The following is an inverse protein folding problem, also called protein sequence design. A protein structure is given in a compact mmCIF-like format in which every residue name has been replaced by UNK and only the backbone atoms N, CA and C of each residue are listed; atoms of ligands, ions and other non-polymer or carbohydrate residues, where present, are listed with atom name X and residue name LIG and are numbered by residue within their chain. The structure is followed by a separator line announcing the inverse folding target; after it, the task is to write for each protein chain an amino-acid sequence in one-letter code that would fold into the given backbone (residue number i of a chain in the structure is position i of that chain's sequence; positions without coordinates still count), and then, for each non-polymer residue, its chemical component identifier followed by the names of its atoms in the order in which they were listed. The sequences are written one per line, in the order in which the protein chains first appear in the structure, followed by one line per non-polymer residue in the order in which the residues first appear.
data_IF_382153544899
#
_entry.id   IF_382153544899
#
_cell.length_a   1.000
_cell.length_b   1.000
_cell.length_c   1.000
_cell.angle_alpha   90.00
_cell.angle_beta   90.00
_cell.angle_gamma   90.00
#
_symmetry.space_group_name_H-M   'P 1'
#
loop_
_entity.id
_entity.type
_entity.pdbx_description
1 polymer ?
#
# COMPACT_ATOMS: atom_id res chain seq x y z
N UNK A 1 50.53 40.46 -25.73
CA UNK A 1 50.17 39.93 -24.47
C UNK A 1 48.68 38.87 -24.26
N UNK A 2 48.88 38.11 -24.42
CA UNK A 2 48.12 36.62 -24.39
C UNK A 2 47.73 36.27 -23.25
N UNK A 3 46.38 36.48 -23.30
CA UNK A 3 45.50 35.70 -21.60
C UNK A 3 45.76 34.13 -21.99
N UNK A 4 45.98 33.27 -20.71
CA UNK A 4 46.27 32.60 -20.26
C UNK A 4 44.59 31.81 -20.18
N UNK A 5 43.92 31.12 -20.42
CA UNK A 5 42.67 30.86 -20.56
C UNK A 5 42.98 29.81 -18.57
N UNK A 6 41.98 29.98 -17.71
CA UNK A 6 41.80 29.55 -16.69
C UNK A 6 41.43 28.20 -17.02
N UNK A 7 42.12 27.20 -16.11
CA UNK A 7 41.19 25.53 -16.25
C UNK A 7 40.32 25.57 -15.17
N UNK A 8 39.27 25.78 -15.91
CA UNK A 8 37.75 25.56 -14.81
C UNK A 8 37.96 23.73 -14.47
N UNK A 9 38.61 23.04 -13.72
CA UNK A 9 38.21 21.93 -13.68
C UNK A 9 36.46 21.70 -13.09
N UNK A 10 35.95 20.89 -13.96
CA UNK A 10 34.78 20.93 -13.91
C UNK A 10 33.98 19.73 -13.07
N UNK A 11 33.68 20.16 -11.86
CA UNK A 11 33.98 19.46 -10.75
C UNK A 11 32.19 18.54 -11.15
N UNK A 12 31.72 17.37 -11.85
CA UNK A 12 31.00 16.46 -11.99
C UNK A 12 30.18 16.68 -10.71
N UNK A 13 28.78 16.70 -10.38
CA UNK A 13 28.16 17.23 -9.30
C UNK A 13 28.07 15.94 -8.74
N UNK A 14 28.15 15.57 -8.03
CA UNK A 14 27.99 14.70 -6.70
C UNK A 14 26.65 14.72 -6.03
N UNK A 15 26.23 15.79 -6.47
CA UNK A 15 24.77 15.99 -5.63
C UNK A 15 23.32 15.30 -6.54
N UNK A 16 23.53 14.44 -7.43
CA UNK A 16 22.69 12.82 -7.76
C UNK A 16 22.52 11.94 -7.04
N UNK A 17 24.02 11.52 -6.79
CA UNK A 17 23.93 10.45 -6.04
C UNK A 17 24.06 10.14 -4.52
N UNK A 18 24.17 10.76 -4.14
CA UNK A 18 23.20 10.75 -2.63
C UNK A 18 22.07 11.27 -2.47
N UNK A 19 21.10 11.99 -3.36
CA UNK A 19 19.74 12.10 -3.75
C UNK A 19 19.44 10.52 -3.82
N UNK A 20 19.42 9.97 -4.82
CA UNK A 20 18.62 9.13 -5.19
C UNK A 20 18.75 7.43 -4.17
N UNK A 21 20.16 7.61 -3.49
CA UNK A 21 20.55 6.85 -2.78
C UNK A 21 19.74 6.90 -1.19
N UNK A 22 19.04 7.87 -1.10
CA UNK A 22 18.23 8.47 0.12
C UNK A 22 17.05 8.02 0.16
N UNK A 23 16.53 8.64 -1.22
CA UNK A 23 15.21 8.17 -1.63
C UNK A 23 14.98 6.52 -1.46
N UNK A 24 15.93 5.66 -1.88
CA UNK A 24 15.89 4.43 -1.66
C UNK A 24 16.10 4.06 -0.74
N UNK A 25 16.66 4.72 0.41
CA UNK A 25 16.44 4.64 1.89
C UNK A 25 14.89 4.50 2.39
N UNK A 26 14.40 5.86 1.88
CA UNK A 26 13.42 6.12 2.34
C UNK A 26 12.09 4.98 2.11
N UNK A 27 12.23 4.70 0.74
CA UNK A 27 11.33 4.08 -0.06
C UNK A 27 11.28 2.29 0.74
N UNK A 28 12.36 2.07 1.29
CA UNK A 28 13.06 0.69 1.59
C UNK A 28 11.99 0.09 3.03
N UNK A 29 12.17 1.40 4.02
CA UNK A 29 11.08 1.20 4.83
C UNK A 29 10.08 0.74 5.15
N UNK A 30 9.30 1.55 4.13
CA UNK A 30 7.49 1.57 3.95
C UNK A 30 7.81 0.20 3.86
N UNK A 31 8.45 -0.30 2.76
CA UNK A 31 8.45 -1.49 1.22
C UNK A 31 8.41 -2.74 2.53
N UNK A 32 9.82 -2.70 3.30
CA UNK A 32 8.98 -3.43 3.84
C UNK A 32 8.40 -4.18 4.95
N UNK A 33 7.88 -2.83 5.63
CA UNK A 33 6.48 -3.24 6.63
C UNK A 33 5.25 -3.59 5.85
N UNK A 34 5.27 -2.55 4.26
CA UNK A 34 4.36 -2.79 3.90
C UNK A 34 4.10 -4.50 3.31
N UNK A 35 5.60 -5.24 3.38
CA UNK A 35 5.67 -6.66 2.46
C UNK A 35 5.80 -7.33 3.91
N UNK A 36 5.71 -7.16 4.69
CA UNK A 36 5.42 -8.00 6.33
C UNK A 36 4.00 -7.82 6.64
N UNK A 37 3.18 -6.50 6.04
CA UNK A 37 2.09 -6.48 6.68
C UNK A 37 1.17 -7.57 5.06
N UNK A 38 1.64 -7.81 4.38
CA UNK A 38 1.32 -8.67 2.99
C UNK A 38 1.71 -10.32 3.46
N UNK A 39 2.50 -10.56 3.95
CA UNK A 39 2.85 -11.58 4.46
C UNK A 39 2.11 -12.30 5.48
N UNK A 40 1.75 -11.07 6.23
CA UNK A 40 0.83 -11.82 7.98
C UNK A 40 -0.58 -11.67 7.14
N UNK A 41 -1.01 -10.63 6.09
CA UNK A 41 -2.30 -10.98 5.76
C UNK A 41 -2.61 -12.44 4.66
N UNK A 42 -1.42 -13.13 3.94
CA UNK A 42 -1.47 -13.89 3.70
C UNK A 42 -1.97 -15.21 4.58
N UNK A 43 -1.12 -14.99 5.83
CA UNK A 43 -1.13 -15.87 7.08
C UNK A 43 -2.53 -15.95 7.62
N UNK A 44 -3.31 -14.65 8.00
CA UNK A 44 -4.61 -14.43 8.37
C UNK A 44 -5.68 -15.07 7.29
N UNK A 45 -5.46 -14.98 6.49
CA UNK A 45 -6.37 -15.70 5.02
C UNK A 45 -6.13 -16.92 5.39
N UNK A 46 -5.44 -17.48 5.17
CA UNK A 46 -5.08 -19.30 5.00
C UNK A 46 -5.44 -19.76 6.68
N UNK A 47 -5.52 -18.69 7.73
CA UNK A 47 -5.72 -19.23 8.99
C UNK A 47 -7.17 -19.26 8.61
N UNK A 48 -8.20 -17.74 8.38
CA UNK A 48 -9.46 -17.50 8.16
C UNK A 48 -10.43 -19.02 7.48
N UNK A 49 -9.63 -19.53 6.09
CA UNK A 49 -9.82 -20.37 5.66
C UNK A 49 -9.90 -21.89 6.75
N UNK A 50 -9.33 -22.01 7.47
CA UNK A 50 -8.99 -23.14 8.76
C UNK A 50 -10.04 -23.26 9.51
N UNK A 51 -10.21 -22.28 9.66
CA UNK A 51 -11.67 -21.26 10.90
C UNK A 51 -12.63 -21.72 10.61
N UNK A 52 -12.97 -21.59 8.99
CA UNK A 52 -14.55 -21.98 8.59
C UNK A 52 -14.22 -23.20 8.30
N UNK A 53 -13.57 -24.26 7.85
CA UNK A 53 -13.38 -25.65 8.71
C UNK A 53 -14.17 -26.25 9.30
N UNK A 54 -13.00 -25.69 10.58
CA UNK A 54 -12.74 -26.75 11.95
C UNK A 54 -14.17 -25.92 12.52
N UNK A 55 -14.68 -24.51 12.63
CA UNK A 55 -15.30 -23.95 13.68
C UNK A 55 -16.74 -23.38 12.91
N UNK A 56 -16.82 -23.52 11.66
CA UNK A 56 -18.53 -23.05 10.57
C UNK A 56 -18.12 -21.63 10.72
N UNK A 57 -18.96 -21.16 10.40
CA UNK A 57 -19.36 -20.09 10.27
C UNK A 57 -19.82 -18.85 11.11
N UNK A 58 -19.05 -18.03 10.89
CA UNK A 58 -18.55 -17.14 12.23
C UNK A 58 -19.17 -15.52 11.70
N UNK A 59 -18.75 -14.73 12.89
CA UNK A 59 -19.22 -13.53 12.36
C UNK A 59 -18.34 -12.22 12.16
N UNK A 60 -18.60 -11.46 11.96
CA UNK A 60 -17.86 -10.60 10.84
C UNK A 60 -16.17 -9.86 12.22
N UNK A 61 -16.39 -10.40 13.58
CA UNK A 61 -15.27 -9.73 14.34
C UNK A 61 -14.86 -10.99 15.27
N UNK A 62 -14.32 -11.99 13.93
CA UNK A 62 -13.75 -13.06 14.86
C UNK A 62 -11.91 -12.92 14.63
N UNK A 63 -11.56 -13.69 15.22
CA UNK A 63 -10.12 -13.70 15.40
C UNK A 63 -9.47 -13.50 14.39
N UNK A 64 -9.24 -14.28 13.19
CA UNK A 64 -9.10 -14.20 11.64
C UNK A 64 -9.00 -12.64 10.90
N UNK A 65 -10.48 -12.77 11.25
CA UNK A 65 -10.58 -11.52 10.39
C UNK A 65 -9.80 -10.06 11.06
N UNK A 66 -9.86 -9.86 12.12
CA UNK A 66 -9.22 -8.81 13.33
C UNK A 66 -7.23 -8.87 12.33
N UNK A 67 -7.03 -9.91 12.25
CA UNK A 67 -5.64 -10.06 11.87
C UNK A 67 -5.65 -9.77 10.45
N UNK A 68 -6.60 -9.69 9.39
CA UNK A 68 -6.65 -9.38 8.33
C UNK A 68 -6.74 -7.94 7.93
N UNK A 69 -7.93 -7.45 8.98
CA UNK A 69 -8.14 -6.04 8.95
C UNK A 69 -6.92 -5.26 9.52
N UNK A 70 -6.01 -6.08 10.62
CA UNK A 70 -5.10 -5.38 11.22
C UNK A 70 -3.80 -5.61 10.11
N UNK A 71 -3.76 -6.20 9.21
CA UNK A 71 -2.26 -6.20 9.02
C UNK A 71 -2.65 -5.49 7.42
N UNK A 72 -3.95 -5.30 6.50
CA UNK A 72 -4.31 -4.41 5.51
C UNK A 72 -4.44 -2.95 5.84
N UNK A 73 -4.74 -2.36 7.18
CA UNK A 73 -4.52 -1.35 7.78
C UNK A 73 -3.55 -0.55 8.54
N UNK A 74 -2.25 -1.51 8.75
CA UNK A 74 -0.89 -1.01 8.86
C UNK A 74 -0.58 -1.40 7.74
N UNK A 75 -0.76 -1.69 6.37
CA UNK A 75 0.16 -1.57 5.20
C UNK A 75 -0.63 -0.71 4.04
N UNK A 76 -2.07 -0.03 4.75
CA UNK A 76 -2.46 1.14 4.06
C UNK A 76 -1.92 2.58 4.84
N UNK A 77 -1.59 2.61 5.62
CA UNK A 77 -0.82 3.02 6.72
C UNK A 77 0.57 3.96 6.31
N UNK A 78 1.52 2.64 6.59
CA UNK A 78 2.47 2.88 6.14
C UNK A 78 2.68 2.95 4.30
N UNK A 79 1.72 2.51 3.13
CA UNK A 79 1.37 3.33 2.12
C UNK A 79 1.49 4.80 2.07
N UNK A 80 0.45 5.01 3.10
CA UNK A 80 0.01 6.84 2.94
C UNK A 80 1.28 7.99 3.87
N UNK A 81 1.38 6.73 4.56
CA UNK A 81 2.96 7.39 5.41
C UNK A 81 3.93 7.70 3.78
N UNK A 82 4.85 6.59 3.51
CA UNK A 82 5.38 6.75 2.44
C UNK A 82 5.22 8.20 1.63
N UNK A 83 3.83 7.89 1.01
CA UNK A 83 3.22 9.03 -0.19
C UNK A 83 3.29 10.63 0.71
N UNK A 84 2.91 10.39 1.82
CA UNK A 84 3.14 11.93 2.39
C UNK A 84 4.60 12.55 2.56
N UNK A 85 5.72 11.33 2.86
CA UNK A 85 7.11 11.95 3.48
C UNK A 85 7.63 12.14 1.75
N UNK A 86 7.30 11.65 1.12
CA UNK A 86 8.05 11.31 -0.62
C UNK A 86 7.07 13.04 -1.22
N UNK A 87 6.22 13.36 -0.89
CA UNK A 87 5.62 14.58 -1.26
C UNK A 87 5.84 15.96 -0.61
N UNK A 88 6.43 15.80 0.76
CA UNK A 88 7.36 16.70 1.43
C UNK A 88 8.33 17.33 0.99
N UNK A 89 9.07 15.78 0.53
CA UNK A 89 10.39 15.78 0.14
C UNK A 89 10.44 16.22 -1.20
N UNK A 90 9.58 15.81 -2.03
CA UNK A 90 9.52 16.28 -3.30
C UNK A 90 9.23 17.85 -3.18
N UNK A 91 8.71 18.48 -2.16
CA UNK A 91 8.46 20.13 -2.44
C UNK A 91 9.97 20.62 -1.79
N UNK A 92 10.45 20.26 -1.45
CA UNK A 92 11.70 20.56 -1.19
C UNK A 92 12.92 20.62 -1.93
N UNK A 93 13.08 19.51 -2.54
CA UNK A 93 14.15 19.50 -3.97
C UNK A 93 13.62 18.76 -5.13
N UNK A 94 13.79 19.57 -5.97
CA UNK A 94 13.59 18.82 -7.51
C UNK A 94 14.22 17.81 -7.70
N UNK A 95 15.65 17.62 -7.32
CA UNK A 95 15.44 15.87 -7.79
C UNK A 95 14.94 14.77 -7.21
N UNK A 96 14.18 15.16 -6.03
CA UNK A 96 13.43 14.13 -5.85
C UNK A 96 11.84 14.24 -6.55
N UNK A 97 11.12 15.49 -7.13
CA UNK A 97 10.09 15.82 -7.49
C UNK A 97 10.27 15.24 -9.15
N UNK A 98 11.82 14.49 -9.54
CA UNK A 98 11.70 14.20 -11.00
C UNK A 98 11.39 12.59 -10.80
N UNK A 99 11.99 12.35 -9.65
CA UNK A 99 11.90 10.56 -9.58
C UNK A 99 10.55 9.81 -9.45
N UNK A 100 9.97 10.61 -8.65
CA UNK A 100 8.40 10.32 -8.02
C UNK A 100 7.38 10.53 -9.37
N UNK A 101 6.35 9.79 -9.31
CA UNK A 101 5.47 9.82 -10.25
C UNK A 101 4.45 10.58 -9.66
N UNK A 102 4.35 12.16 -10.28
CA UNK A 102 2.97 13.31 -9.92
C UNK A 102 1.60 12.15 -10.07
N UNK A 103 1.11 11.98 -9.14
CA UNK A 103 -0.56 11.81 -9.22
C UNK A 103 -1.18 13.13 -8.77
N UNK A 104 -2.31 13.66 -9.53
CA UNK A 104 -2.99 14.75 -9.35
C UNK A 104 -2.22 16.33 -9.25
N UNK A 105 -0.72 16.07 -9.27
CA UNK A 105 -0.15 17.83 -9.30
C UNK A 105 0.11 17.84 -7.54
N UNK A 106 -0.37 17.02 -6.96
CA UNK A 106 0.13 17.57 -5.52
C UNK A 106 0.37 16.40 -4.86
N UNK A 107 0.63 15.24 -4.81
CA UNK A 107 1.04 14.03 -4.43
C UNK A 107 2.51 13.45 -5.28
N UNK A 108 3.55 13.35 -4.84
CA UNK A 108 4.65 12.27 -5.39
C UNK A 108 5.28 11.09 -4.84
N UNK A 109 4.77 10.34 -5.16
CA UNK A 109 5.08 9.32 -4.60
C UNK A 109 5.36 7.71 -5.68
N UNK A 110 6.15 6.77 -5.35
CA UNK A 110 6.28 5.72 -5.73
C UNK A 110 4.97 4.86 -6.62
N UNK A 111 4.92 4.13 -7.89
CA UNK A 111 3.59 3.65 -7.75
C UNK A 111 2.97 2.74 -7.42
N UNK A 112 3.85 1.65 -6.69
CA UNK A 112 3.85 0.91 -5.50
C UNK A 112 3.24 1.43 -4.28
N UNK A 113 3.23 2.35 -3.83
CA UNK A 113 2.84 3.11 -2.84
C UNK A 113 1.12 3.74 -3.03
N UNK A 114 1.06 4.19 -4.25
CA UNK A 114 -0.45 4.44 -4.39
C UNK A 114 -1.39 2.75 -4.87
N UNK A 115 -0.73 2.26 -5.31
CA UNK A 115 -1.38 0.67 -5.65
C UNK A 115 -2.10 -0.05 -4.05
N UNK A 116 -0.79 0.02 -3.13
CA UNK A 116 -1.45 -0.62 -2.06
C UNK A 116 -1.82 0.53 -1.51
N UNK A 117 -1.75 1.28 -1.43
CA UNK A 117 -2.57 2.64 -0.24
C UNK A 117 -4.54 2.52 -0.90
N UNK A 118 -3.94 2.40 -2.43
CA UNK A 118 -6.11 2.38 -2.69
C UNK A 118 -6.55 0.86 -2.80
N UNK A 119 -5.74 -0.12 -2.36
CA UNK A 119 -6.05 -1.60 -2.27
C UNK A 119 -6.44 -1.72 -0.96
N UNK A 120 -5.16 -1.20 -0.01
CA UNK A 120 -5.93 -0.78 1.38
C UNK A 120 -7.66 -0.16 1.54
N UNK A 121 -7.89 0.75 1.15
CA UNK A 121 -8.63 2.12 1.01
C UNK A 121 -10.07 0.84 0.27
N UNK A 122 -10.09 0.36 -0.45
CA UNK A 122 -10.38 -0.55 -0.86
C UNK A 122 -11.45 -1.88 -0.13
N UNK A 123 -10.51 -2.53 0.24
CA UNK A 123 -10.79 -3.34 1.39
C UNK A 123 -11.27 -2.74 2.52
N UNK A 124 -10.86 -1.26 3.04
CA UNK A 124 -11.89 -0.77 4.14
C UNK A 124 -13.19 -0.31 3.73
N UNK A 125 -13.34 -0.29 2.74
CA UNK A 125 -14.89 0.33 2.41
C UNK A 125 -15.59 -0.84 2.42
N UNK A 126 -15.41 -2.04 1.67
CA UNK A 126 -15.62 -3.37 0.99
C UNK A 126 -16.32 -4.21 1.97
N UNK A 127 -15.37 -3.87 3.23
CA UNK A 127 -15.76 -4.55 4.51
C UNK A 127 -16.87 -4.33 5.23
N UNK A 128 -17.62 -3.86 5.08
CA UNK A 128 -19.23 -2.90 5.95
C UNK A 128 -20.06 -3.91 4.76
N UNK A 129 -19.89 -3.69 3.58
CA UNK A 129 -20.99 -3.88 2.68
C UNK A 129 -21.05 -5.61 2.33
N UNK A 130 -20.04 -6.58 2.55
CA UNK A 130 -19.94 -7.63 3.12
C UNK A 130 -21.03 -8.69 3.63
N UNK A 131 -21.25 -8.08 4.55
CA UNK A 131 -21.94 -8.48 6.24
C UNK A 131 -23.58 -8.18 5.22
N UNK A 132 -23.66 -6.73 4.65
CA UNK A 132 -25.05 -6.76 4.22
C UNK A 132 -25.39 -7.41 2.84
N UNK A 133 -24.90 -7.76 2.05
CA UNK A 133 -24.89 -8.66 0.53
C UNK A 133 -25.75 -9.87 1.32
N UNK A 134 -25.28 -10.62 2.53
CA UNK A 134 -25.47 -11.81 3.10
C UNK A 134 -27.12 -11.63 3.35
N UNK A 135 -27.73 -10.32 3.75
CA UNK A 135 -29.35 -10.46 4.15
C UNK A 135 -30.01 -10.45 3.18
N UNK A 136 -29.61 -9.51 2.00
CA UNK A 136 -30.23 -9.29 0.65
C UNK A 136 -30.38 -10.99 -0.38
N UNK A 137 -29.13 -11.98 -0.30
CA UNK A 137 -29.18 -12.94 -0.35
C UNK A 137 -29.99 -14.13 0.24
N UNK A 138 -30.08 -14.13 1.68
CA UNK A 138 -30.94 -14.91 2.00
C UNK A 138 -32.74 -14.70 1.75
N UNK A 139 -32.69 -13.63 1.44
CA UNK A 139 -34.07 -13.74 0.60
C UNK A 139 -33.88 -14.09 -0.65
N UNK A 140 -32.79 -14.63 -1.50
CA UNK A 140 -33.07 -15.19 -3.15
C UNK A 140 -32.84 -16.28 -2.73
N UNK A 141 -31.85 -16.74 -1.29
CA UNK A 141 -31.77 -18.07 -0.99
C UNK A 141 -33.09 -19.42 -1.46
N UNK A 142 -34.30 -18.50 -1.40
CA UNK A 142 -35.81 -19.06 -1.09
C UNK A 142 -35.91 -19.26 -3.02
N UNK A 143 -34.76 -18.81 -3.65
CA UNK A 143 -35.06 -18.86 -4.84
C UNK A 143 -34.45 -20.31 -5.65
N UNK A 144 -33.78 -21.12 -4.73
CA UNK A 144 -33.48 -21.92 -5.26
C UNK A 144 -32.15 -22.44 -6.28
N UNK A 145 -31.67 -21.55 -6.58
CA UNK A 145 -30.34 -21.39 -6.74
C UNK A 145 -28.63 -21.43 -6.16
N UNK A 146 -28.23 -22.52 -6.33
CA UNK A 146 -27.31 -23.18 -5.82
C UNK A 146 -25.92 -21.73 -6.22
N UNK A 147 -25.65 -21.15 -5.35
CA UNK A 147 -24.44 -20.31 -5.88
C UNK A 147 -23.05 -20.92 -4.41
N UNK A 148 -22.11 -21.29 -4.87
CA UNK A 148 -20.84 -21.01 -4.31
C UNK A 148 -20.66 -19.75 -3.56
N UNK A 149 -20.92 -19.93 -2.37
CA UNK A 149 -20.67 -18.56 -1.68
C UNK A 149 -19.39 -18.52 -1.31
N UNK A 150 -18.43 -17.74 -2.16
CA UNK A 150 -17.39 -17.04 -1.68
C UNK A 150 -17.52 -16.44 0.09
N UNK A 151 -17.47 -17.30 0.70
CA UNK A 151 -17.34 -16.21 2.11
C UNK A 151 -15.68 -16.09 1.98
N UNK A 152 -15.43 -14.88 2.45
CA UNK A 152 -14.10 -14.28 2.85
C UNK A 152 -14.93 -14.11 3.89
#
# INVERSE_FOLDING_TARGET
MVQSIGSCTLSAPRVGMDAHTELLRLRLVPGWIILLAALFSLFAVSWDIQWHITVGRDRTLTMPHLFILGSITVMGLAALAAVLIETIWARQSVSVAREGTPFARMFSSSLGAYLVGYGALDAAIAFPWINTGIRSMALMSLSGRHFISWCW
#
